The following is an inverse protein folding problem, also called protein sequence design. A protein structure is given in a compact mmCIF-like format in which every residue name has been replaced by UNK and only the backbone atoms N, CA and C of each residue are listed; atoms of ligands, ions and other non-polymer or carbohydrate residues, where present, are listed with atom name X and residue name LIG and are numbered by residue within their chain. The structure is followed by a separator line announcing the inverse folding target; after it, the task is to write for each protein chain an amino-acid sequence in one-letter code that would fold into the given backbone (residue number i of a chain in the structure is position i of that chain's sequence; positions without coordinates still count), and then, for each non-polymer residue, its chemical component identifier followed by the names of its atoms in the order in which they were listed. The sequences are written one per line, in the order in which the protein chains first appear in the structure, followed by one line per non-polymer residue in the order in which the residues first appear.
data_IF_316442564217
#
_entry.id   IF_316442564217
#
_cell.length_a   1.000
_cell.length_b   1.000
_cell.length_c   1.000
_cell.angle_alpha   90.00
_cell.angle_beta   90.00
_cell.angle_gamma   90.00
#
_symmetry.space_group_name_H-M   'P 1'
#
loop_
_entity.id
_entity.type
_entity.pdbx_description
1 polymer ?
#
# COMPACT_ATOMS: atom_id res chain seq x y z
N UNK A 1 18.86 -43.07 10.67
CA UNK A 1 19.70 -43.55 11.69
C UNK A 1 21.25 -42.28 11.47
N UNK A 2 22.18 -41.44 12.13
CA UNK A 2 22.17 -40.13 12.24
C UNK A 2 23.89 -40.61 11.98
N UNK A 3 24.79 -40.11 10.96
CA UNK A 3 26.07 -40.39 10.97
C UNK A 3 26.58 -39.37 9.84
N UNK A 4 27.68 -38.26 9.97
CA UNK A 4 28.46 -37.80 11.14
C UNK A 4 28.95 -36.41 10.70
N UNK A 5 29.00 -35.47 11.28
CA UNK A 5 29.85 -33.87 11.18
C UNK A 5 31.58 -34.59 11.28
N UNK A 6 32.48 -33.95 10.31
CA UNK A 6 33.82 -33.99 10.70
C UNK A 6 34.06 -32.84 10.07
N UNK A 7 34.45 -31.85 10.44
CA UNK A 7 35.31 -30.34 10.27
C UNK A 7 36.35 -30.25 10.95
N UNK A 8 37.37 -30.63 10.82
CA UNK A 8 38.71 -30.58 11.13
C UNK A 8 39.87 -29.32 11.08
N UNK A 9 39.46 -28.57 12.20
CA UNK A 9 40.03 -27.64 12.42
C UNK A 9 41.98 -27.32 10.82
N UNK A 10 41.66 -25.87 10.27
CA UNK A 10 42.76 -25.22 10.13
C UNK A 10 42.82 -23.96 10.55
N UNK A 11 43.65 -23.84 11.73
CA UNK A 11 44.27 -22.88 12.55
C UNK A 11 45.21 -22.36 11.61
N UNK A 12 45.52 -20.92 11.25
CA UNK A 12 46.84 -20.76 10.81
C UNK A 12 46.66 -19.32 10.76
N UNK A 13 47.53 -19.16 12.26
CA UNK A 13 47.96 -17.68 12.83
C UNK A 13 48.80 -17.13 11.56
N UNK A 14 48.57 -16.22 11.13
CA UNK A 14 49.40 -14.93 10.45
C UNK A 14 49.31 -13.84 11.31
N UNK A 15 49.94 -13.30 12.16
CA UNK A 15 50.32 -12.24 13.20
C UNK A 15 51.17 -11.00 11.87
N UNK A 16 50.22 -10.02 12.27
CA UNK A 16 50.81 -8.66 12.38
C UNK A 16 51.38 -7.89 10.90
N UNK A 17 50.42 -7.49 9.80
CA UNK A 17 51.06 -5.89 9.90
C UNK A 17 50.05 -5.21 8.63
N UNK A 18 49.45 -4.69 9.05
CA UNK A 18 48.27 -3.84 8.05
C UNK A 18 47.86 -2.92 9.22
N UNK A 19 48.61 -1.48 8.59
CA UNK A 19 48.37 -0.22 8.84
C UNK A 19 47.34 0.36 8.91
N UNK A 20 46.69 1.01 10.04
CA UNK A 20 45.27 1.34 10.72
C UNK A 20 44.73 1.83 9.22
N UNK A 21 43.70 1.38 8.42
CA UNK A 21 42.84 2.48 7.78
C UNK A 21 41.56 2.56 8.80
N UNK A 22 41.89 4.17 9.79
CA UNK A 22 40.77 4.77 9.80
C UNK A 22 40.13 4.98 8.90
N UNK A 23 38.94 4.18 8.22
CA UNK A 23 38.21 4.88 7.34
C UNK A 23 36.39 4.86 8.09
N UNK A 24 36.26 5.56 8.96
CA UNK A 24 34.94 6.15 9.32
C UNK A 24 34.25 6.20 8.32
N UNK A 25 33.41 5.43 7.89
CA UNK A 25 32.06 5.70 6.92
C UNK A 25 30.91 4.86 7.92
N UNK A 26 30.71 5.64 8.87
CA UNK A 26 29.34 5.09 9.43
C UNK A 26 28.44 5.93 8.00
N UNK A 27 27.75 5.57 7.02
CA UNK A 27 26.76 5.78 6.80
C UNK A 27 25.59 5.88 7.50
N UNK A 28 25.76 7.06 8.65
CA UNK A 28 24.70 7.24 8.77
C UNK A 28 23.41 7.34 8.13
N UNK A 29 22.88 6.00 8.55
CA UNK A 29 20.99 5.69 8.17
C UNK A 29 20.54 6.65 8.91
N UNK A 30 20.59 7.67 8.08
CA UNK A 30 19.70 8.73 9.11
C UNK A 30 18.02 8.73 9.27
N UNK A 31 17.83 7.62 10.12
CA UNK A 31 15.97 7.13 10.17
C UNK A 31 15.29 8.44 11.03
N UNK A 32 15.28 9.04 9.68
CA UNK A 32 14.06 10.01 9.94
C UNK A 32 13.05 8.68 10.29
N UNK A 33 12.82 9.76 11.50
CA UNK A 33 11.44 9.25 12.11
C UNK A 33 10.49 10.06 11.46
N UNK A 34 9.80 9.14 10.48
CA UNK A 34 8.91 9.86 9.93
C UNK A 34 7.98 8.62 10.35
N UNK A 35 7.21 9.84 11.73
CA UNK A 35 6.37 9.67 12.08
C UNK A 35 5.25 10.79 11.22
N UNK A 36 5.37 10.63 9.74
CA UNK A 36 4.53 11.03 8.56
C UNK A 36 3.08 11.34 9.46
N UNK A 37 2.76 12.67 9.73
CA UNK A 37 1.38 13.18 9.51
C UNK A 37 0.75 12.74 8.13
N UNK A 38 -0.13 11.47 8.38
CA UNK A 38 -0.75 10.44 7.27
C UNK A 38 -1.76 11.85 6.28
N UNK A 39 -1.29 11.84 5.09
CA UNK A 39 -1.92 12.61 4.40
C UNK A 39 -3.20 12.40 4.24
N UNK A 40 -4.17 13.11 3.88
CA UNK A 40 -5.57 13.46 3.64
C UNK A 40 -5.80 12.08 2.37
N UNK A 41 -5.54 12.29 1.50
CA UNK A 41 -5.23 11.16 0.30
C UNK A 41 -5.01 9.35 0.83
N UNK A 42 -3.49 9.71 1.60
CA UNK A 42 -3.30 8.36 2.20
C UNK A 42 -4.98 7.59 3.56
N UNK A 43 -5.33 8.85 4.15
CA UNK A 43 -6.11 8.57 4.97
C UNK A 43 -7.59 8.23 4.30
N UNK A 44 -7.89 8.64 3.30
CA UNK A 44 -8.97 8.37 2.39
C UNK A 44 -8.77 7.32 1.66
N UNK A 45 -8.07 6.64 0.93
CA UNK A 45 -7.52 5.71 0.49
C UNK A 45 -7.51 4.29 1.37
N UNK A 46 -7.01 4.50 2.39
CA UNK A 46 -6.91 3.23 3.43
C UNK A 46 -8.36 3.18 4.08
N UNK A 47 -9.21 4.12 4.36
CA UNK A 47 -10.89 4.04 4.36
C UNK A 47 -11.29 3.44 3.72
N UNK A 48 -11.08 3.79 2.27
CA UNK A 48 -11.95 2.89 1.13
C UNK A 48 -11.36 1.21 0.55
N UNK A 49 -10.23 1.51 0.98
CA UNK A 49 -9.25 0.02 1.29
C UNK A 49 -10.64 -1.10 2.31
N UNK A 50 -10.24 -0.04 3.40
CA UNK A 50 -11.03 -1.05 4.69
C UNK A 50 -12.38 -1.12 4.54
N UNK A 51 -13.08 -0.50 3.43
CA UNK A 51 -14.60 -1.01 3.39
C UNK A 51 -14.80 -1.21 2.46
N UNK A 52 -13.92 -1.49 1.10
CA UNK A 52 -14.40 -2.41 0.54
C UNK A 52 -14.49 -3.97 0.73
N UNK A 53 -13.53 -4.12 1.58
CA UNK A 53 -12.83 -5.25 1.93
C UNK A 53 -14.11 -5.70 3.32
N UNK A 54 -14.32 -4.53 3.93
CA UNK A 54 -15.12 -5.39 4.97
C UNK A 54 -16.69 -5.60 4.69
N UNK A 55 -17.53 -4.97 3.39
CA UNK A 55 -18.89 -4.74 3.03
C UNK A 55 -18.30 -5.32 1.60
N UNK A 56 -17.96 -6.33 1.20
CA UNK A 56 -17.00 -7.38 0.24
C UNK A 56 -17.78 -6.38 -1.19
N UNK A 57 -17.64 -5.40 -1.56
CA UNK A 57 -17.82 -4.57 -2.67
C UNK A 57 -17.11 -4.72 -3.78
N UNK A 58 -16.15 -5.56 -3.63
CA UNK A 58 -15.46 -5.90 -5.30
C UNK A 58 -14.58 -7.76 -4.49
N UNK A 59 -15.13 -7.76 -5.65
CA UNK A 59 -14.05 -9.61 -5.54
C UNK A 59 -12.82 -9.70 -6.30
N UNK A 60 -12.12 -8.43 -6.70
CA UNK A 60 -10.92 -8.75 -7.01
C UNK A 60 -9.91 -8.32 -6.20
N UNK A 61 -8.78 -8.96 -6.21
CA UNK A 61 -7.62 -8.57 -5.09
C UNK A 61 -7.38 -7.32 -5.20
N UNK A 62 -6.48 -6.92 -3.87
CA UNK A 62 -5.75 -5.65 -3.33
C UNK A 62 -4.98 -5.24 -4.75
N UNK A 63 -4.29 -6.28 -5.28
CA UNK A 63 -3.07 -5.68 -6.12
C UNK A 63 -3.87 -5.53 -7.65
N UNK A 64 -5.21 -5.95 -7.83
CA UNK A 64 -5.82 -5.60 -8.86
C UNK A 64 -6.84 -4.38 -8.92
N UNK A 65 -6.82 -3.64 -7.61
CA UNK A 65 -7.50 -2.15 -7.50
C UNK A 65 -6.27 -1.29 -7.61
N UNK A 66 -7.16 0.04 -8.41
CA UNK A 66 -6.24 1.06 -8.19
C UNK A 66 -7.05 2.17 -7.22
N UNK A 67 -6.65 2.93 -6.97
CA UNK A 67 -7.19 4.02 -5.97
C UNK A 67 -7.08 5.49 -6.91
N UNK A 68 -7.84 6.54 -7.30
CA UNK A 68 -7.35 7.84 -7.58
C UNK A 68 -8.37 8.72 -6.79
N UNK A 69 -6.99 9.32 -5.93
CA UNK A 69 -7.89 10.65 -4.68
C UNK A 69 -7.74 11.73 -5.47
N UNK A 70 -8.89 12.34 -5.24
CA UNK A 70 -9.32 13.76 -5.69
C UNK A 70 -9.69 14.23 -4.82
N UNK A 71 -9.19 15.54 -4.80
CA UNK A 71 -9.22 17.04 -3.19
C UNK A 71 -10.36 17.90 -3.94
N UNK A 72 -11.69 17.39 -4.99
CA UNK A 72 -12.30 18.06 -5.71
C UNK A 72 -12.91 19.12 -5.20
N UNK A 73 -13.81 19.71 -6.09
CA UNK A 73 -14.21 21.24 -5.88
C UNK A 73 -15.42 21.12 -4.98
N UNK A 74 -15.88 19.98 -4.23
CA UNK A 74 -16.67 19.75 -3.85
C UNK A 74 -16.10 19.80 -2.21
N UNK A 75 -16.43 21.11 -1.47
CA UNK A 75 -15.52 21.58 -0.57
C UNK A 75 -16.24 20.78 0.55
N UNK A 76 -17.26 20.04 0.78
CA UNK A 76 -17.10 18.91 2.42
C UNK A 76 -16.35 17.75 1.82
N UNK A 77 -16.17 17.26 0.59
CA UNK A 77 -15.65 15.85 0.55
C UNK A 77 -14.43 15.43 -0.29
N UNK A 78 -13.70 14.51 -0.06
CA UNK A 78 -12.75 14.00 -0.39
C UNK A 78 -13.50 12.94 -1.72
N UNK A 79 -13.08 12.36 -2.68
CA UNK A 79 -13.43 11.24 -3.65
C UNK A 79 -12.30 10.60 -3.83
N UNK A 80 -12.65 9.28 -3.82
CA UNK A 80 -11.68 8.07 -4.19
C UNK A 80 -12.15 7.65 -5.51
N UNK A 81 -11.82 7.39 -6.78
CA UNK A 81 -12.09 6.34 -7.90
C UNK A 81 -11.55 5.32 -7.83
N UNK A 82 -12.51 4.29 -7.83
CA UNK A 82 -11.77 2.57 -7.61
C UNK A 82 -12.40 2.18 -8.92
N UNK A 83 -10.85 1.71 -9.23
CA UNK A 83 -10.51 1.37 -10.64
C UNK A 83 -10.23 -0.43 -10.69
N UNK A 84 -10.11 -0.80 -11.77
CA UNK A 84 -9.14 -2.15 -11.69
C UNK A 84 -8.16 -1.80 -12.15
N UNK A 85 -7.28 -2.53 -11.92
CA UNK A 85 -6.12 -2.70 -12.16
C UNK A 85 -4.91 -3.63 -12.66
N UNK A 86 -5.09 -3.97 -13.92
CA UNK A 86 -4.31 -4.45 -14.91
C UNK A 86 -3.01 -4.88 -15.52
N UNK A 87 -2.44 -4.27 -14.33
CA UNK A 87 -0.46 -4.31 -14.52
C UNK A 87 -0.13 -5.57 -14.15
N UNK A 88 -0.89 -6.22 -13.76
CA UNK A 88 -0.35 -7.64 -12.63
C UNK A 88 -1.24 -8.66 -13.51
N UNK A 89 -0.32 -10.19 -14.32
CA UNK A 89 -0.64 -11.04 -14.88
C UNK A 89 -1.81 -11.98 -14.21
N UNK A 90 -2.15 -11.91 -13.00
CA UNK A 90 -2.72 -12.40 -12.13
C UNK A 90 -4.32 -12.04 -12.04
N UNK A 91 -4.35 -10.04 -12.51
CA UNK A 91 -5.64 -9.75 -12.28
C UNK A 91 -6.51 -9.81 -13.66
N UNK A 92 -5.55 -9.85 -14.83
CA UNK A 92 -6.32 -10.45 -16.42
C UNK A 92 -6.31 -9.26 -16.75
N UNK A 93 -7.10 -9.56 -18.03
CA UNK A 93 -7.57 -8.09 -18.82
C UNK A 93 -6.39 -7.73 -19.58
N UNK A 94 -6.45 -6.55 -20.42
CA UNK A 94 -5.91 -5.34 -21.17
C UNK A 94 -5.00 -4.66 -19.61
N UNK A 95 -3.66 -4.66 -20.16
CA UNK A 95 -2.84 -3.69 -19.35
C UNK A 95 -2.78 -2.43 -19.10
N UNK A 96 -3.24 -1.92 -20.36
CA UNK A 96 -3.47 -0.48 -21.09
C UNK A 96 -4.47 -0.32 -20.57
N UNK A 97 -5.78 -0.58 -20.07
CA UNK A 97 -7.18 -0.61 -19.79
C UNK A 97 -7.10 -0.39 -18.41
N UNK A 98 -7.39 0.46 -17.40
CA UNK A 98 -8.16 0.70 -16.46
C UNK A 98 -9.56 1.38 -16.29
N UNK A 99 -10.81 0.08 -15.91
CA UNK A 99 -11.73 0.26 -15.78
C UNK A 99 -12.71 0.63 -14.84
N UNK A 100 -13.09 1.88 -14.59
CA UNK A 100 -13.81 2.56 -13.69
C UNK A 100 -15.43 1.63 -12.85
N UNK A 101 -14.91 1.21 -11.58
CA UNK A 101 -15.74 -0.04 -10.51
C UNK A 101 -16.86 1.27 -10.33
N UNK A 102 -16.75 2.40 -9.00
CA UNK A 102 -17.54 3.05 -8.69
C UNK A 102 -16.16 3.88 -7.53
N UNK A 103 -16.93 4.71 -7.04
CA UNK A 103 -16.82 5.77 -6.27
C UNK A 103 -17.52 5.82 -4.64
N UNK A 104 -15.90 6.75 -3.94
CA UNK A 104 -16.51 7.26 -2.77
C UNK A 104 -16.18 8.56 -2.39
N UNK A 105 -17.42 9.08 -1.69
CA UNK A 105 -17.19 9.92 -1.18
C UNK A 105 -17.00 10.06 0.46
N UNK A 106 -15.60 10.51 0.60
CA UNK A 106 -15.07 10.84 2.23
C UNK A 106 -15.85 12.17 2.71
N UNK A 107 -16.30 12.59 4.05
CA UNK A 107 -16.78 13.85 4.20
C UNK A 107 -15.72 14.44 4.91
N UNK A 108 -14.81 15.43 5.02
CA UNK A 108 -14.02 15.87 5.13
C UNK A 108 -13.76 16.32 7.17
N UNK A 109 -15.10 16.57 7.66
CA UNK A 109 -15.59 17.30 8.59
C UNK A 109 -14.97 15.53 9.74
N UNK A 110 -15.96 14.76 9.80
CA UNK A 110 -16.70 13.42 10.01
C UNK A 110 -15.52 12.11 9.63
N UNK A 111 -15.35 11.78 8.17
CA UNK A 111 -14.52 10.99 7.56
C UNK A 111 -15.61 10.10 7.42
N UNK A 112 -17.00 10.26 7.42
CA UNK A 112 -18.02 9.54 7.17
C UNK A 112 -18.06 8.75 5.66
N UNK A 113 -18.31 7.67 5.16
CA UNK A 113 -18.17 7.26 3.87
C UNK A 113 -19.41 6.82 3.50
N UNK A 114 -19.91 7.28 1.69
CA UNK A 114 -20.65 6.61 0.89
C UNK A 114 -19.96 6.48 0.06
N UNK A 115 -20.37 5.37 -1.10
CA UNK A 115 -20.39 4.99 -2.07
C UNK A 115 -21.47 4.57 -3.11
N UNK A 116 -21.40 5.01 -4.03
CA UNK A 116 -21.81 4.27 -5.59
C UNK A 116 -22.17 3.22 -6.08
N UNK A 117 -21.28 2.10 -5.39
CA UNK A 117 -21.42 0.96 -5.34
C UNK A 117 -22.40 -0.27 -5.81
N UNK A 118 -22.74 -0.72 -6.99
CA UNK A 118 -23.85 -1.44 -7.02
C UNK A 118 -25.18 -0.29 -6.96
N UNK A 119 -25.01 1.22 -7.39
CA UNK A 119 -26.17 1.69 -7.98
C UNK A 119 -26.13 2.18 -9.66
N UNK A 120 -27.31 2.08 -9.76
CA UNK A 120 -27.32 1.76 -11.40
C UNK A 120 -26.85 3.22 -11.99
N UNK A 121 -27.70 4.25 -11.33
CA UNK A 121 -28.08 5.91 -11.55
C UNK A 121 -26.59 6.39 -11.18
N UNK A 122 -25.27 6.06 -9.90
CA UNK A 122 -24.26 6.60 -9.82
C UNK A 122 -24.53 7.09 -8.07
N UNK A 123 -25.93 6.64 -7.97
CA UNK A 123 -26.24 7.83 -6.90
C UNK A 123 -25.67 6.93 -5.17
N UNK A 124 -24.82 8.16 -4.17
CA UNK A 124 -24.07 7.79 -3.28
C UNK A 124 -24.98 7.73 -2.16
N UNK A 125 -24.32 6.11 -1.35
CA UNK A 125 -25.31 5.50 -0.12
C UNK A 125 -24.63 5.63 0.75
N UNK A 126 -24.44 5.63 2.01
CA UNK A 126 -23.97 5.06 3.13
C UNK A 126 -23.63 3.44 3.45
N UNK A 127 -22.55 3.31 3.41
CA UNK A 127 -22.20 1.82 4.01
C UNK A 127 -22.80 1.55 5.58
N UNK A 128 -23.63 0.50 5.21
CA UNK A 128 -24.22 -0.41 6.55
C UNK A 128 -23.08 -0.36 7.45
N UNK A 129 -23.25 -0.31 8.66
CA UNK A 129 -21.83 -0.52 9.62
C UNK A 129 -21.82 -1.39 10.22
#
# INVERSE_FOLDING_TARGET
MVKNISIKYLLIFFCMLIPDISLASVAEVKKDNQFSTQSNEDKAVLAVYQAIRKNNLSKLRDQCLAYEFSDSADADFFIVDVRENKRYAICGGDSDTSVHLFRFKMNKKDFSLSTDAGSVDGTFHKLKR
#
